data_IF_006381781827
#
_entry.id   IF_006381781827
#
_cell.length_a   1.000
_cell.length_b   1.000
_cell.length_c   1.000
_cell.angle_alpha   90.00
_cell.angle_beta   90.00
_cell.angle_gamma   90.00
#
_symmetry.space_group_name_H-M   'P 1'
#
loop_
_entity.id
_entity.type
_entity.pdbx_description
1 polymer ?
#
# COMPACT_ATOMS: atom_id res chain seq x y z
N UNK A 1 -10.73 4.34 -0.59
CA UNK A 1 -11.39 4.34 -0.04
C UNK A 1 -13.08 5.47 -0.22
N UNK A 2 -13.85 5.40 0.91
CA UNK A 2 -15.06 6.59 0.30
C UNK A 2 -15.46 6.95 1.28
N UNK A 3 -16.06 7.81 1.48
CA UNK A 3 -16.69 8.79 2.42
C UNK A 3 -18.02 9.14 2.78
N UNK A 4 -17.85 8.58 4.62
CA UNK A 4 -18.77 8.23 5.07
C UNK A 4 -19.43 9.25 6.07
N UNK A 5 -20.59 9.40 6.46
CA UNK A 5 -21.56 10.30 7.51
C UNK A 5 -22.91 10.12 7.38
N UNK A 6 -23.47 10.12 8.86
CA UNK A 6 -24.78 10.07 9.15
C UNK A 6 -25.25 11.07 7.96
N UNK A 7 -26.25 11.05 7.23
CA UNK A 7 -27.14 12.04 6.44
C UNK A 7 -28.71 12.82 7.41
N UNK A 8 -28.51 11.84 8.16
CA UNK A 8 -29.56 12.96 9.25
C UNK A 8 -29.26 13.17 10.67
N UNK A 9 -27.92 13.29 10.78
CA UNK A 9 -27.13 14.14 12.10
C UNK A 9 -27.28 15.71 11.82
N UNK A 10 -28.01 16.56 12.49
CA UNK A 10 -27.83 17.95 12.45
C UNK A 10 -26.16 18.22 12.34
N UNK A 11 -25.47 17.52 12.88
CA UNK A 11 -23.96 17.88 12.93
C UNK A 11 -23.18 16.58 12.23
N UNK A 12 -23.02 15.79 11.16
CA UNK A 12 -22.52 14.91 10.95
C UNK A 12 -21.36 14.92 11.01
N UNK A 13 -20.89 13.69 11.33
CA UNK A 13 -18.92 13.16 11.50
C UNK A 13 -18.32 12.77 9.86
N UNK A 14 -17.76 13.15 9.28
CA UNK A 14 -17.18 12.99 8.14
C UNK A 14 -16.15 11.66 8.63
N UNK A 15 -16.03 10.64 7.50
CA UNK A 15 -15.24 9.41 7.83
C UNK A 15 -14.97 9.25 6.63
N UNK A 16 -12.94 8.76 6.64
CA UNK A 16 -13.04 7.84 5.10
C UNK A 16 -13.11 6.32 5.85
N UNK A 17 -13.93 5.37 4.71
CA UNK A 17 -14.31 4.42 5.18
C UNK A 17 -13.71 3.90 3.84
N UNK A 18 -12.98 1.72 4.65
CA UNK A 18 -12.25 1.35 3.62
C UNK A 18 -13.34 -0.10 3.85
N UNK A 19 -13.34 -0.51 2.81
CA UNK A 19 -13.55 -2.34 3.12
C UNK A 19 -12.19 -3.26 2.86
N UNK A 20 -12.23 -3.71 3.82
CA UNK A 20 -10.93 -5.03 3.74
C UNK A 20 -11.75 -6.08 3.70
N UNK A 21 -11.31 -6.92 3.05
CA UNK A 21 -11.75 -8.31 3.05
C UNK A 21 -10.69 -9.03 3.55
N UNK A 22 -11.25 -10.12 4.58
CA UNK A 22 -10.17 -10.92 5.35
C UNK A 22 -10.93 -12.58 4.99
N UNK A 23 -10.34 -12.96 4.30
CA UNK A 23 -11.09 -14.60 3.47
C UNK A 23 -12.55 -14.34 2.99
N UNK A 24 -13.26 -14.73 3.74
CA UNK A 24 -14.62 -15.06 3.53
C UNK A 24 -15.41 -14.01 4.13
N UNK A 25 -14.82 -13.01 5.04
CA UNK A 25 -15.81 -12.02 5.49
C UNK A 25 -15.46 -10.57 4.85
N UNK A 26 -16.12 -9.80 4.53
CA UNK A 26 -15.65 -8.34 4.35
C UNK A 26 -16.22 -7.45 5.55
N UNK A 27 -15.14 -7.01 5.95
CA UNK A 27 -15.03 -5.60 7.15
C UNK A 27 -14.81 -4.39 6.73
N UNK A 28 -15.70 -3.41 7.43
CA UNK A 28 -15.65 -2.12 7.23
C UNK A 28 -15.03 -1.38 7.58
N UNK A 29 -13.75 -0.21 8.07
CA UNK A 29 -13.42 -0.27 9.22
C UNK A 29 -13.11 1.29 8.65
N UNK A 30 -13.31 2.14 9.68
CA UNK A 30 -12.73 3.89 9.69
C UNK A 30 -11.37 4.17 9.73
N UNK A 31 -10.57 4.66 8.25
CA UNK A 31 -9.45 4.64 8.43
C UNK A 31 -9.02 6.32 9.00
N UNK A 32 -10.08 7.51 8.72
CA UNK A 32 -9.52 8.40 9.56
C UNK A 32 -10.86 8.78 9.60
N UNK A 33 -10.77 9.84 10.76
CA UNK A 33 -12.28 10.86 11.20
C UNK A 33 -11.67 12.53 10.77
N UNK A 34 -12.33 13.20 10.16
CA UNK A 34 -11.93 14.56 9.90
C UNK A 34 -12.85 15.26 10.38
N UNK A 35 -13.36 14.85 11.24
CA UNK A 35 -14.14 15.89 12.33
C UNK A 35 -15.47 16.46 12.01
N UNK A 36 -16.41 16.94 12.67
CA UNK A 36 -17.45 17.14 12.71
C UNK A 36 -17.87 18.42 11.74
N UNK A 37 -19.25 18.26 11.22
CA UNK A 37 -19.61 19.61 9.92
C UNK A 37 -19.21 20.93 10.29
N UNK A 38 -19.94 21.45 11.82
CA UNK A 38 -19.86 22.34 12.60
C UNK A 38 -18.35 23.03 12.89
N UNK A 39 -17.45 21.69 12.80
CA UNK A 39 -15.73 22.41 13.10
C UNK A 39 -15.12 22.63 11.61
N UNK A 40 -15.60 21.89 10.96
CA UNK A 40 -15.19 21.95 9.34
C UNK A 40 -15.67 23.38 8.89
N UNK A 41 -16.95 23.71 9.07
CA UNK A 41 -17.48 24.97 8.11
C UNK A 41 -16.80 26.41 9.13
N UNK A 42 -15.80 26.31 10.07
CA UNK A 42 -14.78 27.18 10.65
C UNK A 42 -13.24 27.04 10.10
N UNK A 43 -13.24 26.18 9.37
CA UNK A 43 -11.89 26.55 8.23
C UNK A 43 -12.18 26.59 6.73
N UNK A 44 -13.36 26.11 6.44
CA UNK A 44 -13.38 25.83 5.18
C UNK A 44 -14.99 26.16 4.75
N UNK A 45 -15.33 26.98 3.72
CA UNK A 45 -16.83 27.20 3.65
C UNK A 45 -17.78 26.67 2.92
N UNK A 46 -16.79 25.11 2.35
CA UNK A 46 -17.50 24.46 1.98
C UNK A 46 -17.20 22.76 2.69
N UNK A 47 -17.12 22.10 3.59
CA UNK A 47 -16.54 21.44 4.56
C UNK A 47 -16.49 19.55 3.79
N UNK A 48 -17.82 19.63 3.06
CA UNK A 48 -18.10 18.31 1.49
C UNK A 48 -16.74 18.21 0.91
N UNK A 49 -16.65 19.69 0.54
CA UNK A 49 -15.73 19.59 -1.05
C UNK A 49 -14.53 19.16 -0.25
N UNK A 50 -14.15 20.16 0.55
CA UNK A 50 -12.90 19.72 1.48
C UNK A 50 -12.82 18.24 1.55
N UNK A 51 -13.33 17.47 2.37
CA UNK A 51 -13.24 15.89 2.79
C UNK A 51 -13.38 15.46 1.17
N UNK A 52 -13.92 15.69 0.40
CA UNK A 52 -14.20 15.14 -1.13
C UNK A 52 -12.26 15.01 -1.45
N UNK A 53 -11.40 16.26 -1.45
CA UNK A 53 -10.50 16.49 -2.29
C UNK A 53 -9.24 15.79 -1.31
N UNK A 54 -9.61 15.82 -0.13
CA UNK A 54 -8.34 15.24 0.80
C UNK A 54 -8.64 13.29 0.65
N UNK A 55 -9.96 12.90 0.48
CA UNK A 55 -10.30 11.90 0.47
C UNK A 55 -9.53 11.27 -1.10
N UNK A 56 -9.67 12.36 -2.08
CA UNK A 56 -9.20 11.69 -3.74
C UNK A 56 -7.58 11.73 -3.59
N UNK A 57 -6.61 12.63 -2.71
CA UNK A 57 -5.47 12.49 -2.33
C UNK A 57 -5.33 11.22 -1.76
N UNK A 58 -5.45 10.83 -0.63
CA UNK A 58 -5.66 9.52 -0.19
C UNK A 58 -5.47 8.22 -0.91
N UNK A 59 -6.79 8.63 -1.95
CA UNK A 59 -6.37 7.54 -2.94
C UNK A 59 -5.40 7.58 -3.94
N UNK A 60 -5.51 8.38 -4.53
CA UNK A 60 -3.67 8.62 -5.47
C UNK A 60 -2.37 8.00 -4.46
N UNK A 61 -2.50 8.56 -3.49
CA UNK A 61 -1.63 7.74 -2.37
C UNK A 61 -1.17 6.32 -1.86
N UNK A 62 -2.83 6.09 -1.98
CA UNK A 62 -2.64 4.31 -1.95
C UNK A 62 -2.55 3.64 -2.88
N UNK A 63 -2.75 4.22 -3.97
CA UNK A 63 -2.28 3.52 -5.58
C UNK A 63 -1.51 3.63 -6.11
N UNK A 64 -0.61 4.40 -5.56
CA UNK A 64 1.06 4.58 -6.09
C UNK A 64 2.12 3.12 -5.10
N UNK A 65 1.41 3.05 -4.19
CA UNK A 65 2.79 1.93 -3.82
C UNK A 65 2.03 0.41 -4.37
N UNK A 66 1.00 -0.15 -5.13
CA UNK A 66 0.22 -0.95 -5.00
C UNK A 66 0.86 -1.33 -7.03
N UNK A 67 1.94 -1.72 -7.06
CA UNK A 67 2.22 -2.99 -7.69
C UNK A 67 1.26 -3.90 -8.52
N UNK A 68 0.64 -3.99 -9.05
CA UNK A 68 -0.14 -5.54 -9.26
C UNK A 68 1.01 -6.38 -9.98
N UNK A 69 0.88 -7.57 -9.42
CA UNK A 69 2.14 -8.90 -10.53
C UNK A 69 0.98 -9.89 -10.19
N UNK A 70 0.39 -10.18 -11.60
CA UNK A 70 -0.21 -11.22 -12.20
C UNK A 70 0.64 -12.34 -12.43
N UNK A 71 0.81 -13.43 -11.61
CA UNK A 71 1.83 -14.49 -12.14
C UNK A 71 0.71 -16.14 -12.04
N UNK A 72 0.66 -15.73 -14.06
CA UNK A 72 0.40 -16.41 -14.40
C UNK A 72 1.01 -17.67 -13.88
N UNK A 73 0.14 -18.66 -14.18
CA UNK A 73 1.41 -20.30 -14.16
C UNK A 73 0.11 -20.93 -14.39
N UNK A 74 0.54 -21.97 -15.43
CA UNK A 74 -0.25 -23.02 -16.52
C UNK A 74 0.20 -24.41 -15.62
N UNK A 75 -0.85 -25.26 -14.95
CA UNK A 75 -1.01 -25.95 -14.47
C UNK A 75 -0.91 -27.54 -15.18
N UNK A 76 -1.18 -27.29 -16.46
CA UNK A 76 -0.65 -28.45 -17.62
C UNK A 76 0.34 -28.62 -18.34
N UNK A 77 1.21 -27.13 -17.90
CA UNK A 77 2.55 -27.49 -18.85
C UNK A 77 3.46 -28.10 -17.42
N UNK A 78 4.36 -29.05 -18.18
CA UNK A 78 5.05 -29.71 -17.20
C UNK A 78 6.12 -28.82 -16.71
N UNK A 79 6.87 -29.25 -15.60
CA UNK A 79 8.19 -28.46 -15.07
C UNK A 79 9.18 -29.14 -16.27
N UNK A 80 9.81 -28.08 -17.31
CA UNK A 80 11.17 -28.47 -17.94
C UNK A 80 11.87 -28.75 -17.07
N UNK A 81 12.16 -29.91 -17.62
CA UNK A 81 13.74 -30.79 -16.59
C UNK A 81 14.76 -30.12 -17.01
N UNK A 82 15.46 -29.67 -15.42
CA UNK A 82 16.63 -29.44 -15.50
C UNK A 82 17.39 -30.62 -15.12
N UNK A 83 18.69 -30.66 -15.10
CA UNK A 83 19.78 -31.93 -14.64
C UNK A 83 20.29 -31.53 -13.35
N UNK A 84 20.18 -30.05 -13.44
CA UNK A 84 20.06 -29.61 -11.66
C UNK A 84 19.69 -30.40 -10.59
N UNK A 85 20.08 -30.74 -9.19
CA UNK A 85 19.55 -31.26 -8.19
C UNK A 85 18.61 -30.83 -7.62
N UNK A 86 18.43 -29.12 -7.51
CA UNK A 86 17.57 -28.57 -7.15
C UNK A 86 17.29 -27.49 -8.23
N UNK A 87 16.04 -27.15 -7.98
CA UNK A 87 15.37 -25.58 -9.07
C UNK A 87 16.65 -24.56 -8.54
N UNK A 88 17.05 -23.74 -9.33
CA UNK A 88 17.50 -22.63 -9.17
C UNK A 88 16.82 -21.74 -8.96
N UNK A 89 16.89 -20.59 -7.83
CA UNK A 89 16.20 -19.89 -7.45
C UNK A 89 16.49 -18.55 -8.56
N UNK A 90 15.36 -18.11 -8.97
CA UNK A 90 15.00 -16.93 -9.72
C UNK A 90 14.96 -15.55 -9.04
N UNK A 91 15.55 -15.78 -7.88
CA UNK A 91 15.54 -14.31 -6.88
C UNK A 91 16.62 -13.48 -7.70
N UNK A 92 16.29 -12.47 -8.04
CA UNK A 92 17.29 -11.76 -8.36
C UNK A 92 18.17 -11.47 -7.04
N UNK A 93 19.27 -11.87 -6.46
CA UNK A 93 20.32 -11.23 -5.50
C UNK A 93 20.00 -9.70 -4.99
N UNK A 94 19.22 -8.96 -4.99
CA UNK A 94 19.29 -7.72 -5.20
C UNK A 94 20.16 -7.61 -3.32
N UNK A 95 19.75 -8.38 -2.15
CA UNK A 95 20.55 -8.20 -1.10
C UNK A 95 22.17 -8.01 -1.65
N UNK A 96 22.63 -8.95 -2.58
CA UNK A 96 24.19 -9.01 -2.88
C UNK A 96 24.37 -7.51 -2.99
N UNK A 97 23.86 -6.50 -3.81
CA UNK A 97 24.13 -4.99 -4.10
C UNK A 97 24.44 -4.25 -2.74
N UNK A 98 23.25 -4.67 -1.27
CA UNK A 98 23.62 -3.82 -0.44
C UNK A 98 24.86 -4.46 0.17
N UNK A 99 25.26 -5.00 0.10
CA UNK A 99 26.26 -6.21 0.85
C UNK A 99 27.68 -5.37 -0.02
N UNK A 100 27.56 -5.63 -1.28
CA UNK A 100 28.93 -5.30 -1.81
C UNK A 100 28.70 -3.58 -1.45
N UNK A 101 27.90 -2.66 -1.48
CA UNK A 101 27.93 -1.00 -1.05
C UNK A 101 28.49 -1.16 0.13
N UNK A 102 28.03 -1.73 1.69
CA UNK A 102 28.93 -2.00 2.43
C UNK A 102 30.32 -2.27 2.48
N UNK A 103 30.93 -3.41 2.15
CA UNK A 103 31.94 -3.98 2.02
C UNK A 103 32.79 -2.98 1.21
N UNK A 104 32.44 -2.03 0.11
CA UNK A 104 32.73 -0.95 -0.73
C UNK A 104 33.29 0.04 0.13
N UNK A 105 32.36 0.48 1.08
CA UNK A 105 32.02 1.39 2.08
C UNK A 105 33.66 1.25 3.38
N UNK A 106 33.85 -0.10 3.39
CA UNK A 106 34.54 -0.47 4.68
C UNK A 106 35.86 0.00 4.17
N UNK A 107 36.21 -0.03 3.05
CA UNK A 107 37.86 0.77 2.46
C UNK A 107 38.71 -0.98 3.24
N UNK A 108 37.82 -1.81 2.97
CA UNK A 108 38.64 -2.95 3.36
C UNK A 108 40.23 -3.38 2.57
N UNK A 109 40.36 -3.17 1.27
CA UNK A 109 41.66 -2.86 0.16
C UNK A 109 42.53 -2.21 1.36
N UNK A 110 42.48 -1.11 1.82
CA UNK A 110 43.23 -0.31 2.79
C UNK A 110 43.94 -0.82 3.87
N UNK A 111 43.13 -1.68 4.45
CA UNK A 111 43.80 -2.88 5.87
C UNK A 111 44.78 -4.17 5.41
N UNK A 112 44.43 -4.78 4.29
CA UNK A 112 45.37 -5.44 3.66
C UNK A 112 46.37 -5.37 3.15
N UNK A 113 47.09 -4.11 3.48
CA UNK A 113 48.47 -3.96 2.50
C UNK A 113 49.58 -3.64 3.15
#
# INVERSE_FOLDING_TARGET
MKLFYNKNSKDPIYYAQQGIRNGTKTTTRNVRKFGKHSELLKITDDPLAYVKEELRKMNEEYRVGKVDFAISADFNERVKHSSDTASSSNWLNIGYFFLQAFLGKLRLQDFFR
#
